data_IF_861239638205
#
_entry.id   IF_861239638205
#
_cell.length_a   1.000
_cell.length_b   1.000
_cell.length_c   1.000
_cell.angle_alpha   90.00
_cell.angle_beta   90.00
_cell.angle_gamma   90.00
#
_symmetry.space_group_name_H-M   'P 1'
#
loop_
_entity.id
_entity.type
_entity.pdbx_description
1 polymer ?
#
# COMPACT_ATOMS: atom_id res chain seq x y z
N UNK A 1 0.43 18.43 -25.19
CA UNK A 1 0.25 18.40 -23.80
C UNK A 1 0.28 17.18 -23.81
N UNK A 2 0.86 16.38 -22.65
CA UNK A 2 1.22 14.93 -22.64
C UNK A 2 -0.07 14.40 -21.40
N UNK A 3 -0.64 13.13 -21.73
CA UNK A 3 -1.35 13.11 -20.58
C UNK A 3 -1.13 11.64 -19.94
N UNK A 4 -1.60 11.28 -19.05
CA UNK A 4 -1.21 9.89 -18.48
C UNK A 4 -2.82 9.40 -18.10
N UNK A 5 -2.81 7.60 -18.15
CA UNK A 5 -3.48 6.88 -18.00
C UNK A 5 -3.46 6.06 -16.85
N UNK A 6 -4.36 5.71 -16.26
CA UNK A 6 -4.21 4.35 -15.08
C UNK A 6 -3.95 3.10 -15.52
N UNK A 7 -2.85 2.38 -14.92
CA UNK A 7 -2.58 1.24 -15.71
C UNK A 7 -3.66 0.53 -15.64
N UNK A 8 -4.92 0.18 -14.75
CA UNK A 8 -5.70 -1.13 -14.70
C UNK A 8 -6.66 -0.49 -15.63
N UNK A 9 -7.08 1.11 -15.82
CA UNK A 9 -7.67 1.51 -17.08
C UNK A 9 -7.64 1.36 -18.34
N UNK A 10 -5.87 1.14 -18.81
CA UNK A 10 -5.40 1.06 -19.80
C UNK A 10 -5.62 -0.73 -20.42
N UNK A 11 -5.08 -1.57 -18.98
CA UNK A 11 -5.00 -2.99 -19.55
C UNK A 11 -6.72 -3.27 -19.37
N UNK A 12 -7.87 -2.52 -18.83
CA UNK A 12 -9.42 -2.97 -18.98
C UNK A 12 -9.39 -2.80 -20.59
N UNK A 13 -9.23 -1.37 -20.77
CA UNK A 13 -9.65 -1.45 -22.55
C UNK A 13 -8.80 -2.49 -23.55
N UNK A 14 -7.41 -2.63 -23.21
CA UNK A 14 -6.93 -3.99 -24.15
C UNK A 14 -7.52 -4.67 -23.89
N UNK A 15 -8.18 -5.35 -22.67
CA UNK A 15 -8.76 -6.55 -22.65
C UNK A 15 -10.24 -6.80 -23.56
N UNK A 16 -10.78 -5.77 -23.07
CA UNK A 16 -11.93 -5.81 -23.97
C UNK A 16 -11.78 -5.21 -25.34
N UNK A 17 -10.90 -4.51 -26.11
CA UNK A 17 -10.79 -4.32 -27.56
C UNK A 17 -10.61 -5.76 -28.23
N UNK A 18 -9.30 -6.62 -27.41
CA UNK A 18 -8.97 -7.77 -27.49
C UNK A 18 -10.60 -8.90 -27.90
N UNK A 19 -11.19 -8.60 -26.81
CA UNK A 19 -12.53 -9.45 -27.21
C UNK A 19 -13.36 -9.03 -28.10
N UNK A 20 -13.69 -7.86 -28.29
CA UNK A 20 -14.27 -7.13 -29.37
C UNK A 20 -13.67 -7.56 -30.68
N UNK A 21 -12.35 -7.36 -30.92
CA UNK A 21 -12.08 -8.24 -32.15
C UNK A 21 -12.19 -9.42 -32.47
N UNK A 22 -11.97 -10.20 -31.22
CA UNK A 22 -11.94 -11.69 -31.56
C UNK A 22 -13.52 -12.18 -31.86
N UNK A 23 -14.70 -11.23 -31.22
CA UNK A 23 -16.15 -11.75 -31.41
C UNK A 23 -16.05 -11.20 -33.15
N UNK A 24 -15.84 -9.95 -33.60
CA UNK A 24 -15.81 -9.66 -35.21
C UNK A 24 -15.25 -10.59 -36.26
N UNK A 25 -13.60 -11.29 -35.78
CA UNK A 25 -13.18 -12.36 -36.34
C UNK A 25 -13.95 -13.60 -36.56
N UNK A 26 -14.48 -13.53 -35.33
CA UNK A 26 -15.76 -15.06 -35.04
C UNK A 26 -16.71 -14.96 -36.18
N UNK A 27 -17.18 -13.66 -36.05
CA UNK A 27 -18.28 -13.44 -37.13
C UNK A 27 -18.31 -13.47 -38.65
N UNK A 28 -16.77 -12.73 -38.92
CA UNK A 28 -16.52 -12.69 -40.28
C UNK A 28 -16.13 -14.61 -40.75
N UNK A 29 -15.32 -15.19 -39.87
CA UNK A 29 -14.88 -16.40 -40.00
C UNK A 29 -16.42 -17.73 -40.58
N UNK A 30 -17.73 -17.30 -39.63
CA UNK A 30 -18.80 -18.12 -39.96
C UNK A 30 -19.69 -17.45 -41.05
N UNK A 31 -19.36 -16.23 -41.20
CA UNK A 31 -20.56 -15.72 -42.85
C UNK A 31 -19.43 -16.32 -43.89
N UNK A 32 -18.49 -16.46 -43.95
CA UNK A 32 -17.52 -17.27 -44.82
C UNK A 32 -17.30 -18.55 -45.05
N UNK A 33 -18.29 -19.29 -44.13
CA UNK A 33 -18.86 -20.62 -44.24
C UNK A 33 -20.23 -21.26 -44.17
N UNK A 34 -21.09 -20.09 -44.98
CA UNK A 34 -22.68 -20.26 -44.77
C UNK A 34 -22.66 -21.19 -45.87
N UNK A 35 -23.44 -22.54 -45.69
CA UNK A 35 -23.89 -22.96 -47.04
C UNK A 35 -25.24 -23.12 -47.39
N UNK A 36 -26.16 -22.93 -45.91
CA UNK A 36 -27.15 -23.59 -46.32
C UNK A 36 -27.94 -22.72 -45.24
N UNK A 37 -29.78 -22.06 -45.36
CA UNK A 37 -30.39 -21.57 -44.35
C UNK A 37 -30.30 -21.85 -42.81
N UNK A 38 -29.75 -22.80 -42.54
CA UNK A 38 -29.44 -22.65 -41.12
C UNK A 38 -28.07 -22.55 -40.59
N UNK A 39 -27.21 -22.35 -41.73
CA UNK A 39 -26.32 -21.52 -41.42
C UNK A 39 -26.62 -20.10 -41.49
N UNK A 40 -27.56 -19.42 -42.26
CA UNK A 40 -27.79 -18.16 -42.00
C UNK A 40 -28.39 -17.86 -40.41
N UNK A 41 -29.12 -18.81 -40.41
CA UNK A 41 -30.42 -18.64 -39.38
C UNK A 41 -29.01 -18.48 -37.84
N UNK A 42 -28.08 -19.53 -37.93
CA UNK A 42 -26.96 -19.42 -36.78
C UNK A 42 -26.01 -18.21 -36.68
N UNK A 43 -25.57 -17.89 -37.95
CA UNK A 43 -25.00 -16.45 -38.14
C UNK A 43 -25.58 -15.07 -37.52
N UNK A 44 -27.24 -15.40 -37.77
CA UNK A 44 -27.73 -14.34 -37.47
C UNK A 44 -28.23 -14.33 -36.03
N UNK A 45 -28.21 -15.79 -35.18
CA UNK A 45 -28.28 -15.74 -33.82
C UNK A 45 -27.19 -14.99 -33.39
N UNK A 46 -25.59 -15.50 -33.38
CA UNK A 46 -24.60 -15.39 -33.29
C UNK A 46 -24.06 -13.76 -33.29
N UNK A 47 -24.37 -13.46 -34.22
CA UNK A 47 -24.24 -11.65 -34.51
C UNK A 47 -24.81 -10.97 -33.88
N UNK A 48 -26.21 -11.11 -33.55
CA UNK A 48 -27.44 -10.91 -32.30
C UNK A 48 -26.38 -10.59 -30.82
N UNK A 49 -26.27 -11.91 -30.30
CA UNK A 49 -25.45 -12.38 -29.52
C UNK A 49 -24.25 -10.94 -28.88
N UNK A 50 -23.44 -11.43 -30.11
CA UNK A 50 -21.99 -10.49 -30.17
C UNK A 50 -22.65 -9.16 -30.15
N UNK A 51 -23.51 -8.57 -30.94
CA UNK A 51 -23.61 -7.06 -31.09
C UNK A 51 -24.23 -6.87 -29.28
N UNK A 52 -25.07 -7.09 -28.93
CA UNK A 52 -25.35 -7.17 -26.92
C UNK A 52 -24.05 -7.17 -25.80
N UNK A 53 -23.11 -8.46 -26.10
CA UNK A 53 -21.78 -7.40 -25.79
C UNK A 53 -21.32 -6.72 -25.84
N UNK A 54 -21.51 -6.30 -27.64
CA UNK A 54 -20.79 -5.15 -27.73
C UNK A 54 -21.50 -3.22 -27.54
N UNK A 55 -22.61 -3.37 -27.53
CA UNK A 55 -23.36 -2.79 -26.39
C UNK A 55 -23.19 -2.39 -25.54
N UNK A 56 -22.72 -3.89 -24.45
CA UNK A 56 -22.47 -3.68 -23.04
C UNK A 56 -21.44 -2.88 -22.76
N UNK A 57 -20.24 -3.00 -23.31
CA UNK A 57 -18.69 -2.55 -23.76
C UNK A 57 -19.34 -1.31 -23.68
N UNK A 58 -19.57 -0.81 -25.11
CA UNK A 58 -19.83 0.40 -25.49
C UNK A 58 -21.13 1.37 -24.24
N UNK A 59 -21.95 0.94 -23.30
CA UNK A 59 -22.05 1.31 -22.25
C UNK A 59 -21.37 1.53 -21.45
N UNK A 60 -20.53 0.76 -20.83
CA UNK A 60 -19.34 0.91 -19.75
C UNK A 60 -18.40 2.06 -19.92
N UNK A 61 -17.79 1.91 -21.53
CA UNK A 61 -17.14 2.69 -21.80
C UNK A 61 -17.81 4.56 -21.78
N UNK A 62 -19.13 4.70 -21.45
CA UNK A 62 -19.86 5.69 -21.66
C UNK A 62 -19.34 6.39 -23.47
N UNK A 63 -19.19 5.49 -24.49
CA UNK A 63 -19.07 6.48 -25.81
C UNK A 63 -20.36 6.80 -25.94
N UNK A 64 -20.71 8.08 -26.91
CA UNK A 64 -22.14 8.62 -26.93
C UNK A 64 -21.98 8.23 -28.14
N UNK A 65 -23.38 7.93 -28.42
CA UNK A 65 -24.16 6.97 -29.51
C UNK A 65 -23.21 8.11 -30.79
N UNK A 66 -23.48 9.45 -30.75
CA UNK A 66 -23.40 10.79 -32.08
C UNK A 66 -21.82 10.18 -31.86
N UNK A 67 -20.96 10.08 -31.07
CA UNK A 67 -19.46 9.72 -31.51
C UNK A 67 -19.35 9.18 -32.49
N UNK A 68 -20.26 7.52 -31.79
CA UNK A 68 -19.50 6.31 -32.49
C UNK A 68 -20.11 6.44 -34.14
N UNK A 69 -21.24 7.18 -34.25
CA UNK A 69 -21.50 7.51 -35.40
C UNK A 69 -21.49 8.75 -36.48
N UNK A 70 -20.69 9.22 -35.89
CA UNK A 70 -20.19 10.93 -36.40
C UNK A 70 -19.31 11.59 -35.99
N UNK A 71 -18.37 10.77 -34.97
CA UNK A 71 -17.12 11.03 -34.58
C UNK A 71 -16.84 12.71 -34.31
N UNK A 72 -17.86 13.32 -33.55
CA UNK A 72 -17.39 14.67 -33.07
C UNK A 72 -16.71 14.70 -32.19
N UNK A 73 -16.02 15.48 -32.58
CA UNK A 73 -14.84 15.97 -31.58
C UNK A 73 -15.16 16.92 -30.08
N UNK A 74 -15.94 17.14 -30.35
CA UNK A 74 -16.71 17.72 -29.02
C UNK A 74 -16.42 16.23 -27.88
N UNK A 75 -17.36 15.10 -28.15
CA UNK A 75 -17.39 14.20 -27.04
C UNK A 75 -16.12 12.83 -27.17
N UNK A 76 -15.05 13.30 -28.47
CA UNK A 76 -13.96 12.98 -27.89
C UNK A 76 -13.14 13.31 -26.76
N UNK A 77 -12.93 15.32 -26.80
CA UNK A 77 -13.02 15.58 -25.75
C UNK A 77 -13.31 15.56 -24.30
N UNK A 78 -14.66 15.04 -24.10
CA UNK A 78 -15.08 14.96 -23.00
C UNK A 78 -14.61 13.40 -22.45
N UNK A 79 -14.62 12.31 -23.59
CA UNK A 79 -14.08 11.25 -23.14
C UNK A 79 -12.06 11.40 -22.79
N UNK A 80 -11.76 12.07 -23.57
CA UNK A 80 -10.60 12.07 -22.72
C UNK A 80 -10.13 12.97 -21.76
N UNK A 81 -11.61 13.80 -21.45
CA UNK A 81 -11.55 14.18 -20.17
C UNK A 81 -11.77 13.71 -18.71
N UNK A 82 -12.49 12.60 -19.32
CA UNK A 82 -12.90 11.52 -18.07
C UNK A 82 -11.85 10.63 -17.82
N UNK A 83 -11.02 9.92 -18.69
CA UNK A 83 -10.18 9.24 -18.74
C UNK A 83 -8.27 9.39 -18.50
N UNK A 84 -8.35 10.76 -18.92
CA UNK A 84 -7.10 11.12 -19.14
C UNK A 84 -6.44 12.21 -18.13
N UNK A 85 -5.32 11.61 -17.25
CA UNK A 85 -5.12 12.99 -16.53
C UNK A 85 -3.85 13.90 -17.18
N UNK A 86 -3.78 15.46 -17.05
CA UNK A 86 -2.54 16.08 -17.60
C UNK A 86 -1.18 15.61 -17.02
N UNK A 87 -0.50 15.31 -17.35
CA UNK A 87 0.68 14.81 -16.84
C UNK A 87 1.23 15.95 -15.60
N UNK A 88 1.29 17.32 -15.99
CA UNK A 88 1.12 18.89 -15.23
C UNK A 88 0.42 18.48 -13.70
N UNK A 89 -0.71 17.65 -13.76
CA UNK A 89 -1.07 17.48 -12.71
C UNK A 89 -0.71 16.75 -11.89
N UNK A 90 -0.03 15.40 -12.35
CA UNK A 90 0.66 14.55 -11.72
C UNK A 90 2.07 14.94 -11.21
N UNK A 91 2.65 15.48 -11.89
CA UNK A 91 3.91 16.20 -11.38
C UNK A 91 3.76 17.47 -10.32
N UNK A 92 2.88 18.15 -10.61
CA UNK A 92 2.44 18.86 -9.39
C UNK A 92 1.97 18.26 -7.62
N UNK A 93 1.46 17.49 -8.31
CA UNK A 93 0.76 16.35 -6.90
C UNK A 93 2.16 15.52 -6.42
N UNK A 94 3.08 15.36 -6.93
CA UNK A 94 4.68 14.88 -6.65
C UNK A 94 5.47 15.63 -6.05
N UNK A 95 5.36 16.78 -6.81
CA UNK A 95 6.28 18.12 -6.44
C UNK A 95 5.64 18.60 -4.55
N UNK A 96 4.55 18.70 -4.32
CA UNK A 96 4.11 18.74 -3.37
C UNK A 96 4.43 18.19 -2.11
N UNK A 97 4.36 16.63 -2.52
CA UNK A 97 4.83 15.34 -1.79
C UNK A 97 5.97 15.70 -1.17
N UNK A 98 6.72 16.12 -2.29
CA UNK A 98 8.49 16.50 -2.07
C UNK A 98 8.47 17.40 -1.06
N UNK A 99 7.81 18.20 -1.51
CA UNK A 99 7.87 20.09 -0.23
C UNK A 99 7.49 19.85 1.10
N UNK A 100 6.35 18.29 1.25
CA UNK A 100 6.07 18.16 2.48
C UNK A 100 7.00 17.56 3.12
N UNK A 101 7.40 16.51 2.65
CA UNK A 101 9.29 15.89 3.13
C UNK A 101 9.79 17.02 3.45
N UNK A 102 10.84 17.57 2.62
CA UNK A 102 11.66 18.36 2.90
C UNK A 102 11.44 19.18 4.08
N UNK A 103 9.70 19.71 4.30
CA UNK A 103 9.49 20.70 5.13
C UNK A 103 9.82 20.02 6.77
N UNK A 104 8.99 18.84 6.58
CA UNK A 104 8.89 17.90 7.59
C UNK A 104 10.71 17.45 8.18
N UNK A 105 11.16 17.18 7.11
CA UNK A 105 12.98 17.58 7.58
C UNK A 105 13.61 18.29 8.73
N UNK A 106 13.15 19.56 7.89
CA UNK A 106 13.80 21.18 8.32
C UNK A 106 13.12 21.25 10.10
N UNK A 107 12.07 20.91 10.20
CA UNK A 107 10.95 20.78 11.25
C UNK A 107 11.50 19.79 12.12
N UNK A 108 12.34 18.68 12.20
CA UNK A 108 13.48 18.19 12.98
C UNK A 108 12.23 16.68 13.43
N UNK A 109 11.40 16.55 12.34
CA UNK A 109 10.03 16.01 12.81
C UNK A 109 10.33 14.63 11.49
N UNK A 110 11.35 13.98 10.88
CA UNK A 110 11.64 13.41 10.09
C UNK A 110 10.85 12.08 9.76
N UNK A 111 10.09 11.28 8.74
CA UNK A 111 9.88 10.36 8.51
C UNK A 111 10.69 9.25 9.28
N UNK A 112 10.42 8.33 10.19
CA UNK A 112 10.85 7.11 10.62
C UNK A 112 10.26 5.40 9.94
N UNK A 113 10.88 5.00 9.67
CA UNK A 113 10.99 3.70 9.09
C UNK A 113 11.80 2.70 10.72
N UNK A 114 10.53 1.78 11.29
CA UNK A 114 10.98 1.19 12.41
C UNK A 114 10.59 -0.52 11.98
N UNK A 115 11.82 -1.24 11.97
CA UNK A 115 11.45 -3.16 11.72
C UNK A 115 10.30 -3.33 12.26
N UNK A 116 9.42 -4.66 11.58
CA UNK A 116 8.45 -5.15 12.49
C UNK A 116 9.44 -6.09 13.12
N UNK A 117 10.17 -6.49 13.26
CA UNK A 117 10.89 -6.98 14.96
C UNK A 117 11.20 -5.92 15.50
N UNK A 118 11.54 -4.56 15.31
CA UNK A 118 12.09 -3.84 16.71
C UNK A 118 10.92 -3.46 17.13
N UNK A 119 9.62 -2.85 16.30
CA UNK A 119 7.63 -2.55 16.88
C UNK A 119 7.57 -3.88 17.93
N UNK A 120 7.81 -4.66 17.49
CA UNK A 120 7.37 -5.96 18.28
C UNK A 120 7.87 -6.11 19.31
N UNK A 121 9.50 -5.61 19.65
CA UNK A 121 10.25 -5.30 20.65
C UNK A 121 9.41 -4.65 21.88
N UNK A 122 9.34 -3.53 20.99
CA UNK A 122 9.09 -2.42 21.63
C UNK A 122 7.48 -2.23 22.21
N UNK A 123 6.48 -3.06 22.01
CA UNK A 123 5.21 -2.97 22.24
C UNK A 123 5.64 -3.80 23.75
N UNK A 124 6.12 -5.10 23.07
CA UNK A 124 6.52 -5.89 24.23
C UNK A 124 6.72 -5.39 25.39
N UNK A 125 8.49 -4.76 26.03
CA UNK A 125 8.68 -4.24 26.65
C UNK A 125 7.88 -3.01 27.08
N UNK A 126 6.93 -1.70 26.60
CA UNK A 126 6.31 -0.82 27.08
C UNK A 126 4.93 -1.95 27.53
N UNK A 127 4.29 -2.88 27.14
CA UNK A 127 3.25 -3.55 27.77
C UNK A 127 3.87 -3.81 29.12
N UNK A 128 5.14 -4.84 29.01
CA UNK A 128 5.54 -5.41 30.38
C UNK A 128 5.89 -4.23 31.54
N UNK A 129 6.19 -3.17 30.93
CA UNK A 129 6.77 -1.88 31.94
C UNK A 129 5.34 -1.32 32.34
N UNK A 130 4.07 -1.16 31.56
CA UNK A 130 2.37 -0.77 32.42
C UNK A 130 2.00 -1.75 33.05
N UNK A 131 2.18 -3.13 32.80
CA UNK A 131 1.78 -4.13 33.80
C UNK A 131 2.53 -4.11 35.30
N UNK A 132 3.81 -3.83 35.06
CA UNK A 132 4.44 -3.73 36.20
C UNK A 132 4.01 -2.53 37.19
N UNK A 133 3.91 -1.77 36.79
CA UNK A 133 3.19 -0.40 36.99
C UNK A 133 2.55 -0.45 37.81
N UNK A 134 0.82 -0.56 36.91
CA UNK A 134 -0.32 -0.60 37.44
C UNK A 134 0.07 -1.37 38.93
N UNK A 135 0.29 -2.93 38.75
CA UNK A 135 0.41 -3.87 39.72
C UNK A 135 0.81 -3.55 41.04
N UNK A 136 2.51 -2.80 41.00
CA UNK A 136 3.05 -2.17 41.57
C UNK A 136 2.17 -1.15 42.47
N UNK A 137 1.45 -0.12 41.60
CA UNK A 137 0.52 1.03 42.35
C UNK A 137 -0.74 0.49 43.10
N UNK A 138 -1.42 -0.67 42.33
CA UNK A 138 -2.23 -1.19 42.91
C UNK A 138 -1.91 -1.63 44.41
N UNK A 139 -1.34 -2.64 44.70
CA UNK A 139 -0.57 -2.75 46.00
C UNK A 139 0.21 -2.40 47.02
N UNK A 140 0.86 -0.81 46.35
CA UNK A 140 0.73 -0.02 47.21
C UNK A 140 -0.21 1.01 47.84
N UNK A 141 -1.64 1.06 46.88
CA UNK A 141 -3.18 0.99 47.10
C UNK A 141 -3.57 0.30 48.18
N UNK A 142 -3.60 -1.10 48.18
CA UNK A 142 -4.06 -1.73 49.17
C UNK A 142 -3.10 -2.32 50.41
N UNK A 143 -1.84 -1.68 50.68
CA UNK A 143 -0.80 -1.69 51.85
C UNK A 143 -1.65 -0.83 52.91
N UNK A 144 -1.87 -1.91 53.44
CA UNK A 144 -1.86 -1.30 55.12
C UNK A 144 -1.29 -1.50 56.43
N UNK A 145 -0.54 -2.19 55.93
CA UNK A 145 0.78 -2.43 57.16
C UNK A 145 2.63 -2.43 56.59
N UNK A 146 3.52 -2.24 57.89
CA UNK A 146 4.44 -2.58 57.07
C UNK A 146 5.47 -3.61 56.38
N UNK A 147 4.52 -4.93 57.14
CA UNK A 147 4.37 -5.81 56.40
C UNK A 147 4.65 -6.40 54.73
N UNK A 148 3.58 -5.72 54.33
CA UNK A 148 2.79 -5.38 53.16
C UNK A 148 4.15 -4.09 52.47
N UNK A 149 4.49 -3.23 52.57
CA UNK A 149 5.54 -2.38 52.18
C UNK A 149 6.36 -3.42 52.04
N UNK A 150 6.96 -4.00 52.62
CA UNK A 150 8.03 -4.87 52.73
C UNK A 150 8.17 -5.94 51.63
N UNK A 151 6.59 -6.33 51.26
CA UNK A 151 6.64 -7.46 50.14
C UNK A 151 6.67 -6.64 48.82
N UNK A 152 6.36 -5.73 48.91
CA UNK A 152 5.98 -4.94 47.85
C UNK A 152 7.48 -4.75 47.06
N UNK A 153 8.52 -3.78 48.41
CA UNK A 153 9.71 -3.75 47.72
C UNK A 153 10.60 -5.35 47.60
N UNK A 154 10.51 -5.49 47.88
CA UNK A 154 11.22 -7.33 47.95
C UNK A 154 10.65 -7.78 45.96
N UNK A 155 9.14 -7.23 45.73
CA UNK A 155 8.70 -8.15 44.60
C UNK A 155 9.38 -6.96 43.54
N UNK A 156 9.28 -5.92 43.79
CA UNK A 156 9.99 -4.24 43.35
C UNK A 156 11.59 -4.51 42.86
N UNK A 157 12.30 -4.96 44.02
CA UNK A 157 13.60 -5.46 44.08
C UNK A 157 14.12 -6.99 42.80
N UNK A 158 12.98 -7.25 42.85
CA UNK A 158 13.66 -8.66 41.71
C UNK A 158 13.40 -8.20 40.39
N UNK A 159 12.61 -6.54 40.42
CA UNK A 159 12.74 -5.92 38.84
C UNK A 159 13.99 -5.47 38.45
N UNK A 160 14.80 -5.39 39.34
CA UNK A 160 16.29 -4.99 39.10
C UNK A 160 17.01 -5.78 37.41
N UNK A 161 16.30 -7.50 37.68
CA UNK A 161 17.15 -7.97 36.71
C UNK A 161 16.37 -7.60 35.45
N UNK A 162 15.18 -7.46 35.15
CA UNK A 162 14.20 -6.79 33.85
C UNK A 162 14.76 -5.92 33.68
N UNK A 163 14.76 -4.60 34.36
CA UNK A 163 14.90 -3.09 34.40
C UNK A 163 16.72 -3.52 33.60
N UNK A 164 17.83 -3.54 34.50
CA UNK A 164 18.99 -3.91 33.08
C UNK A 164 18.95 -5.16 32.37
N UNK A 165 17.64 -5.96 31.49
CA UNK A 165 17.62 -5.98 30.75
C UNK A 165 17.04 -4.89 29.71
N UNK A 166 16.15 -4.18 29.95
CA UNK A 166 15.54 -3.03 29.15
C UNK A 166 16.32 -2.49 28.92
N UNK A 167 17.30 -1.76 30.03
CA UNK A 167 18.14 -0.29 29.24
C UNK A 167 19.46 -0.98 28.50
N UNK A 168 19.43 -2.52 28.55
CA UNK A 168 20.55 -2.68 28.13
C UNK A 168 19.50 -2.96 26.47
N UNK A 169 18.69 -3.52 26.50
CA UNK A 169 17.77 -3.21 25.05
C UNK A 169 17.61 -1.89 24.49
N UNK A 170 17.01 -0.59 25.26
CA UNK A 170 17.32 0.56 24.37
C UNK A 170 18.10 1.45 24.45
N UNK A 171 19.66 0.89 25.06
CA UNK A 171 20.77 0.93 25.02
C UNK A 171 20.81 2.54 25.89
N UNK A 172 19.58 2.35 27.00
CA UNK A 172 19.54 3.83 28.17
C UNK A 172 21.18 3.82 29.10
N UNK A 173 21.31 4.74 29.45
CA UNK A 173 23.15 5.29 29.91
C UNK A 173 22.46 4.23 31.27
N UNK A 174 23.43 4.15 31.83
CA UNK A 174 23.79 2.66 32.99
C UNK A 174 23.57 3.53 34.17
N UNK A 175 24.29 4.83 34.01
CA UNK A 175 24.50 5.59 35.27
C UNK A 175 23.12 6.56 35.69
N UNK A 176 22.10 5.58 37.15
CA UNK A 176 21.30 5.87 37.10
C UNK A 176 21.01 7.16 38.38
N UNK A 177 22.14 8.29 38.04
CA UNK A 177 21.67 9.47 39.00
C UNK A 177 21.13 10.46 38.56
N UNK A 178 20.65 10.75 37.21
CA UNK A 178 18.89 10.85 36.77
C UNK A 178 18.57 10.45 36.53
N UNK A 179 16.79 10.69 36.46
CA UNK A 179 16.08 10.23 36.45
C UNK A 179 15.94 10.00 34.64
N UNK A 180 15.61 9.48 34.01
CA UNK A 180 15.48 9.35 32.67
C UNK A 180 14.71 10.09 32.13
N UNK A 181 14.66 11.51 31.80
CA UNK A 181 13.62 12.42 30.87
C UNK A 181 13.33 11.64 29.23
N UNK A 182 11.77 12.35 28.82
CA UNK A 182 11.52 11.77 27.94
C UNK A 182 12.25 12.00 26.87
N UNK A 183 12.84 12.92 26.59
CA UNK A 183 14.16 13.33 25.42
C UNK A 183 15.17 12.26 25.99
N UNK A 184 15.56 12.27 26.56
CA UNK A 184 16.80 11.02 27.06
C UNK A 184 16.59 9.35 25.74
N UNK A 185 14.89 9.33 26.52
CA UNK A 185 14.79 7.84 26.20
C UNK A 185 14.12 7.69 24.44
N UNK A 186 13.00 9.00 24.18
CA UNK A 186 13.18 9.15 22.69
C UNK A 186 14.55 9.10 21.73
N UNK A 187 15.75 9.92 22.35
CA UNK A 187 16.84 9.80 21.62
C UNK A 187 17.63 8.47 21.37
N UNK A 188 17.42 7.70 22.39
CA UNK A 188 17.79 6.48 22.69
C UNK A 188 16.87 5.25 21.85
N UNK A 189 15.35 5.58 21.55
CA UNK A 189 14.94 4.59 20.87
C UNK A 189 15.12 5.32 19.22
N UNK A 190 15.36 6.81 18.99
CA UNK A 190 15.61 6.80 17.78
C UNK A 190 16.66 6.46 17.25
N UNK A 191 17.63 6.10 17.49
CA UNK A 191 19.32 5.75 17.33
C UNK A 191 19.01 4.68 17.43
N UNK A 192 18.63 3.70 17.99
CA UNK A 192 18.65 2.08 17.79
C UNK A 192 17.50 1.55 16.95
N UNK A 193 16.31 1.80 17.27
CA UNK A 193 14.95 1.53 16.22
C UNK A 193 14.72 2.18 15.22
N UNK A 194 14.50 3.37 15.10
CA UNK A 194 14.03 4.61 14.29
C UNK A 194 15.15 4.34 13.02
N UNK A 195 15.11 3.88 11.95
CA UNK A 195 15.78 4.91 10.62
C UNK A 195 15.22 6.03 9.84
N UNK A 196 15.59 7.01 9.76
CA UNK A 196 15.35 8.01 8.98
C UNK A 196 14.36 7.34 7.24
N UNK A 197 13.49 7.91 7.12
CA UNK A 197 13.24 7.32 5.84
C UNK A 197 14.01 8.00 4.28
N UNK A 198 14.61 6.95 3.64
CA UNK A 198 14.90 7.33 2.49
C UNK A 198 14.07 7.20 1.17
N UNK A 199 14.19 7.90 -0.04
CA UNK A 199 13.50 7.61 -0.93
C UNK A 199 13.50 5.90 -1.69
N UNK A 200 14.72 5.40 -1.38
CA UNK A 200 14.43 4.07 -1.90
C UNK A 200 14.03 2.54 -1.06
N UNK A 201 13.43 3.54 0.07
CA UNK A 201 12.79 2.62 1.22
C UNK A 201 11.50 2.82 0.68
N UNK A 202 10.96 3.09 -0.22
CA UNK A 202 9.39 3.20 -0.98
C UNK A 202 9.12 1.27 -1.82
N UNK A 203 8.34 1.24 -1.26
CA UNK A 203 8.20 0.03 -2.02
C UNK A 203 7.55 -0.03 -3.50
N UNK A 204 8.52 0.06 -3.99
CA UNK A 204 9.03 0.72 -5.51
C UNK A 204 9.91 0.61 -6.33
N UNK A 205 10.97 -0.58 -5.92
CA UNK A 205 11.57 -1.02 -7.22
C UNK A 205 12.75 -2.17 -6.40
N UNK A 206 12.30 -3.37 -7.30
CA UNK A 206 13.75 -4.39 -7.51
C UNK A 206 14.30 -4.64 -6.75
N UNK A 207 13.89 -5.59 -5.41
CA UNK A 207 14.27 -6.36 -4.69
C UNK A 207 13.36 -8.40 -4.87
N UNK A 208 13.80 -8.23 -6.32
CA UNK A 208 13.71 -9.87 -6.10
C UNK A 208 14.70 -10.35 -4.83
N UNK A 209 14.12 -11.73 -4.40
CA UNK A 209 14.75 -12.25 -3.25
C UNK A 209 16.56 -12.31 -3.26
N UNK A 210 17.16 -12.57 -1.95
CA UNK A 210 18.26 -12.97 -2.21
C UNK A 210 18.68 -14.61 -2.80
N UNK A 211 17.50 -15.49 -2.97
CA UNK A 211 17.14 -16.57 -3.45
C UNK A 211 17.28 -16.67 -4.81
N UNK A 212 16.98 -15.53 -5.65
CA UNK A 212 16.64 -15.31 -6.92
C UNK A 212 17.91 -14.97 -7.41
N UNK A 213 18.92 -15.98 -8.20
CA UNK A 213 20.18 -15.45 -8.83
C UNK A 213 19.87 -14.42 -9.93
N UNK A 214 20.68 -14.57 -11.25
CA UNK A 214 20.27 -14.40 -12.38
C UNK A 214 19.24 -14.70 -13.34
N UNK A 215 18.00 -15.23 -12.73
CA UNK A 215 16.62 -15.19 -13.21
C UNK A 215 15.60 -14.16 -13.28
N UNK A 216 15.21 -13.60 -14.04
CA UNK A 216 14.50 -11.83 -14.12
C UNK A 216 13.08 -12.95 -13.57
N UNK A 217 12.79 -11.97 -12.43
CA UNK A 217 11.16 -12.91 -12.36
C UNK A 217 9.95 -12.38 -13.02
N UNK A 218 10.04 -12.46 -13.83
CA UNK A 218 9.15 -11.87 -15.00
C UNK A 218 9.54 -12.76 -16.65
N UNK A 219 8.81 -14.04 -16.55
CA UNK A 219 8.37 -14.38 -18.00
C UNK A 219 8.02 -15.76 -17.29
N UNK A 220 7.08 -16.10 -17.45
CA UNK A 220 5.96 -17.25 -17.33
C UNK A 220 3.94 -16.82 -17.21
N UNK A 221 3.66 -16.58 -18.08
CA UNK A 221 2.36 -16.78 -18.43
C UNK A 221 2.16 -16.91 -19.91
N UNK A 222 2.46 -18.02 -20.67
CA UNK A 222 2.28 -18.27 -21.98
C UNK A 222 1.62 -19.76 -21.66
N UNK A 223 0.19 -19.45 -21.52
CA UNK A 223 -0.79 -21.09 -21.80
C UNK A 223 -2.03 -20.34 -21.57
#
# INVERSE_FOLDING_TARGET
>A
MKYVIDSKTYENHINDEVHLYGLLHQLAFLAGKVKDERDMENLLDTAKRYGEIAEEKFAAWCIPGRYLVFGDRADLAELKAAELTPLTDVLKAHDRERAEKERAAEAGDPAYIISASDFRMLVGDLHDLFVRALATERHLTEAETEKDLRRIQKRVSGYERWAKRLCRSWQLPKDGSEAWGRDTLEDCLRKKMLKPYEESDGFGGDCCCDLCGDYSCYDDYDL
#
